data_IF_388810109603
#
_entry.id   IF_388810109603
#
_cell.length_a   1.000
_cell.length_b   1.000
_cell.length_c   1.000
_cell.angle_alpha   90.00
_cell.angle_beta   90.00
_cell.angle_gamma   90.00
#
_symmetry.space_group_name_H-M   'P 1'
#
loop_
_entity.id
_entity.type
_entity.pdbx_description
1 polymer ?
#
# COMPACT_ATOMS: atom_id res chain seq x y z
N UNK A 1 8.04 -0.75 29.20
CA UNK A 1 8.33 -1.06 27.58
C UNK A 1 9.15 -1.71 27.59
N UNK A 2 9.63 -2.61 26.78
CA UNK A 2 10.72 -3.25 25.76
C UNK A 2 11.75 -2.44 24.69
N UNK A 3 12.99 -1.99 25.04
CA UNK A 3 13.79 -1.51 24.48
C UNK A 3 14.14 -1.77 23.21
N UNK A 4 13.83 -1.06 22.40
CA UNK A 4 14.09 -1.95 20.83
C UNK A 4 15.07 -3.06 20.85
N UNK A 5 16.25 -2.56 22.13
CA UNK A 5 17.11 -4.27 21.76
C UNK A 5 17.14 -5.45 22.27
N UNK A 6 15.89 -5.36 23.25
CA UNK A 6 15.66 -6.24 24.08
C UNK A 6 14.70 -6.82 22.93
N UNK A 7 13.47 -6.23 21.76
CA UNK A 7 13.50 -7.11 20.83
C UNK A 7 13.71 -7.50 20.17
N UNK A 8 15.47 -6.85 19.53
CA UNK A 8 16.53 -7.13 18.85
C UNK A 8 16.64 -8.96 18.88
N UNK A 9 17.26 -8.72 19.87
CA UNK A 9 17.84 -10.18 20.97
C UNK A 9 16.70 -11.18 20.60
N UNK A 10 15.92 -10.61 21.40
CA UNK A 10 14.26 -12.28 21.20
C UNK A 10 14.19 -12.38 19.89
N UNK A 11 14.34 -11.53 19.14
CA UNK A 11 13.90 -11.86 17.66
C UNK A 11 14.88 -13.13 17.06
N UNK A 12 16.54 -12.89 17.45
CA UNK A 12 17.35 -13.65 17.07
C UNK A 12 17.56 -14.97 17.50
N UNK A 13 17.58 -14.76 18.73
CA UNK A 13 16.93 -16.34 19.51
C UNK A 13 15.73 -16.99 18.55
N UNK A 14 14.73 -16.35 18.38
CA UNK A 14 13.67 -17.29 17.65
C UNK A 14 14.44 -17.59 16.41
N UNK A 15 14.74 -16.60 15.51
CA UNK A 15 15.39 -17.38 14.58
C UNK A 15 16.64 -18.07 14.48
N UNK A 16 17.53 -18.28 15.18
CA UNK A 16 18.00 -19.61 15.81
C UNK A 16 17.63 -20.83 16.46
N UNK A 17 16.55 -20.73 16.81
CA UNK A 17 15.52 -21.93 17.03
C UNK A 17 14.85 -22.79 16.27
N UNK A 18 14.88 -21.55 14.86
CA UNK A 18 13.78 -22.41 13.31
C UNK A 18 14.73 -23.19 12.98
N UNK A 19 14.23 -24.42 12.42
CA UNK A 19 14.31 -25.55 11.68
C UNK A 19 14.90 -24.80 10.45
N UNK A 20 16.14 -25.74 9.91
CA UNK A 20 17.14 -25.15 8.51
C UNK A 20 16.31 -25.10 7.02
N UNK A 21 15.19 -25.80 7.64
CA UNK A 21 13.95 -25.85 5.76
C UNK A 21 13.12 -24.54 5.82
N UNK A 22 12.78 -24.17 7.34
CA UNK A 22 12.18 -22.60 7.06
C UNK A 22 13.18 -21.25 7.08
N UNK A 23 14.32 -21.46 7.09
CA UNK A 23 15.31 -20.26 7.14
C UNK A 23 15.14 -19.57 6.05
N UNK A 24 15.14 -20.33 4.61
CA UNK A 24 14.82 -20.00 3.16
C UNK A 24 13.79 -19.19 3.05
N UNK A 25 12.58 -19.81 3.78
CA UNK A 25 11.68 -18.86 3.91
C UNK A 25 11.90 -17.71 4.63
N UNK A 26 12.50 -17.29 5.65
CA UNK A 26 12.28 -16.13 6.69
C UNK A 26 13.21 -15.14 5.32
N UNK A 27 14.56 -15.61 5.02
CA UNK A 27 15.17 -14.78 3.90
C UNK A 27 14.19 -14.54 3.28
N UNK A 28 13.86 -14.87 2.20
CA UNK A 28 12.50 -14.41 1.34
C UNK A 28 11.54 -13.40 1.88
N UNK A 29 10.92 -13.60 3.13
CA UNK A 29 10.50 -12.54 3.61
C UNK A 29 10.78 -11.18 3.86
N UNK A 30 12.27 -11.63 4.50
CA UNK A 30 12.75 -10.34 4.92
C UNK A 30 13.19 -9.40 3.26
N UNK A 31 13.91 -10.00 2.89
CA UNK A 31 14.18 -9.51 1.52
C UNK A 31 12.05 -8.87 0.89
N UNK A 32 12.12 -9.78 0.82
CA UNK A 32 10.34 -8.85 0.26
C UNK A 32 10.42 -7.68 1.15
N UNK A 33 10.52 -7.64 2.63
CA UNK A 33 10.16 -6.54 3.44
C UNK A 33 11.22 -5.50 3.21
N UNK A 34 12.45 -5.77 3.01
CA UNK A 34 13.45 -4.32 2.26
C UNK A 34 12.75 -4.17 1.11
N UNK A 35 12.62 -4.99 -0.04
CA UNK A 35 12.01 -4.71 -1.49
C UNK A 35 10.57 -3.98 -1.29
N UNK A 36 9.50 -4.24 -0.76
CA UNK A 36 8.72 -3.24 -0.33
C UNK A 36 8.90 -1.91 0.34
N UNK A 37 9.82 -1.67 1.29
CA UNK A 37 10.11 -0.40 1.69
C UNK A 37 11.28 0.44 0.81
N UNK A 38 12.00 0.11 -0.42
CA UNK A 38 12.11 0.57 -1.25
C UNK A 38 11.43 1.33 -2.09
N UNK A 39 10.37 0.54 -2.87
CA UNK A 39 9.58 0.84 -3.70
C UNK A 39 8.51 1.75 -3.00
N UNK A 40 8.24 1.81 -1.97
CA UNK A 40 7.17 2.57 -1.03
C UNK A 40 8.39 4.07 -1.08
N UNK A 41 9.39 4.01 -0.87
CA UNK A 41 10.44 5.38 -0.96
C UNK A 41 10.48 5.87 -2.57
N UNK A 42 10.32 4.81 -2.73
CA UNK A 42 10.50 5.38 -4.80
C UNK A 42 8.94 6.31 -5.07
N UNK A 43 8.08 5.32 -4.82
CA UNK A 43 6.95 5.91 -4.74
C UNK A 43 6.28 7.17 -4.61
N UNK A 44 7.20 7.91 -3.28
CA UNK A 44 6.64 8.84 -2.27
C UNK A 44 7.70 9.80 -3.48
N UNK A 45 8.65 9.67 -4.34
CA UNK A 45 9.32 10.50 -4.74
C UNK A 45 8.73 10.21 -6.30
N UNK A 46 8.10 9.63 -6.91
CA UNK A 46 7.19 9.62 -7.68
C UNK A 46 6.11 10.29 -7.92
N UNK A 47 5.82 11.55 -7.02
CA UNK A 47 4.98 12.19 -7.04
C UNK A 47 4.95 13.25 -8.53
N UNK A 48 5.35 12.67 -9.33
CA UNK A 48 5.68 13.15 -10.31
C UNK A 48 4.16 13.24 -11.38
N UNK A 49 3.42 14.39 -12.06
CA UNK A 49 2.53 14.33 -11.99
C UNK A 49 2.62 13.13 -13.38
N UNK A 50 1.58 12.61 -13.47
CA UNK A 50 1.46 11.71 -14.26
C UNK A 50 0.93 12.29 -15.55
N UNK A 51 1.68 12.04 -17.01
CA UNK A 51 1.62 12.62 -18.29
C UNK A 51 0.09 12.38 -18.62
N UNK A 52 -0.40 12.14 -17.70
CA UNK A 52 -2.12 12.10 -18.32
C UNK A 52 -2.49 13.81 -18.52
N UNK A 53 -2.49 13.94 -20.18
CA UNK A 53 -3.31 15.20 -20.36
C UNK A 53 -4.84 15.29 -19.79
N UNK A 54 -4.81 15.24 -18.45
CA UNK A 54 -6.15 15.86 -17.90
C UNK A 54 -6.76 16.91 -18.83
N UNK A 55 -7.57 16.85 -19.92
CA UNK A 55 -8.31 17.47 -20.22
C UNK A 55 -9.69 18.66 -19.81
N UNK A 56 -9.43 19.33 -19.52
CA UNK A 56 -10.75 20.16 -18.74
C UNK A 56 -11.65 20.18 -19.59
N UNK A 57 -12.77 19.24 -19.93
CA UNK A 57 -13.80 19.80 -20.41
C UNK A 57 -15.05 21.51 -20.20
N UNK A 58 -14.15 21.80 -19.36
CA UNK A 58 -15.25 22.80 -18.57
C UNK A 58 -15.59 22.70 -17.07
N UNK A 59 -16.32 23.53 -16.53
CA UNK A 59 -17.20 23.45 -15.48
C UNK A 59 -18.46 22.18 -15.63
N UNK A 60 -18.96 21.34 -14.67
CA UNK A 60 -19.60 20.33 -14.96
C UNK A 60 -20.92 21.45 -14.63
N UNK A 61 -22.09 21.32 -15.16
CA UNK A 61 -23.36 21.96 -14.90
C UNK A 61 -24.15 21.88 -13.91
N UNK A 62 -24.34 22.49 -13.11
CA UNK A 62 -24.80 22.93 -11.53
C UNK A 62 -26.07 22.16 -11.53
N UNK A 63 -26.83 22.17 -12.84
CA UNK A 63 -28.67 21.37 -12.75
C UNK A 63 -28.17 19.78 -12.83
N UNK A 64 -27.14 19.57 -13.41
CA UNK A 64 -27.13 17.68 -13.40
C UNK A 64 -26.69 17.14 -12.25
N UNK A 65 -27.37 16.30 -11.62
CA UNK A 65 -26.47 15.36 -10.29
C UNK A 65 -26.16 14.31 -10.95
N UNK A 66 -25.29 13.75 -10.23
CA UNK A 66 -24.53 12.50 -10.90
C UNK A 66 -24.57 11.46 -9.84
N UNK A 67 -26.00 12.18 -8.63
CA UNK A 67 -26.61 10.90 -7.67
C UNK A 67 -27.21 9.65 -8.57
N UNK A 68 -27.31 8.69 -7.92
CA UNK A 68 -28.04 7.61 -8.14
C UNK A 68 -29.56 8.03 -8.45
N UNK A 69 -30.15 8.16 -7.85
CA UNK A 69 -31.48 8.67 -7.61
C UNK A 69 -32.02 9.45 -9.17
N UNK A 70 -31.10 10.12 -9.74
CA UNK A 70 -31.64 11.27 -10.58
C UNK A 70 -30.99 10.54 -12.04
N UNK A 71 -30.02 9.98 -11.71
CA UNK A 71 -29.48 9.01 -13.17
C UNK A 71 -29.97 7.54 -13.37
N UNK A 72 -30.53 7.27 -12.79
CA UNK A 72 -30.90 5.41 -12.02
C UNK A 72 -32.66 5.45 -12.33
N UNK A 73 -33.10 6.86 -11.37
CA UNK A 73 -34.32 6.76 -10.93
C UNK A 73 -34.24 5.78 -9.55
N UNK A 74 -35.48 5.53 -9.08
CA UNK A 74 -35.56 5.23 -7.61
C UNK A 74 -36.13 3.80 -7.94
N UNK A 75 -35.75 3.57 -8.97
CA UNK A 75 -35.93 1.92 -9.15
C UNK A 75 -35.19 0.94 -8.64
N UNK A 76 -34.59 1.37 -7.28
CA UNK A 76 -33.32 0.76 -6.63
C UNK A 76 -34.35 -0.61 -5.69
N UNK A 77 -35.44 -1.01 -6.22
CA UNK A 77 -36.36 -1.72 -5.29
C UNK A 77 -37.13 -2.73 -5.81
#
# INVERSE_FOLDING_TARGET
MATPMQIAKALIEKIQALPADRIAEVEDFVDFLRERMRRRKAATTSKESLDFPVMSVGKWPDDLSLSREDMYGDDGR
#
